data_IF_217231188366
#
_entry.id   IF_217231188366
#
_cell.length_a   1.000
_cell.length_b   1.000
_cell.length_c   1.000
_cell.angle_alpha   90.00
_cell.angle_beta   90.00
_cell.angle_gamma   90.00
#
_symmetry.space_group_name_H-M   'P 1'
#
loop_
_entity.id
_entity.type
_entity.pdbx_description
1 polymer ?
#
# COMPACT_ATOMS: atom_id res chain seq x y z
N UNK A 1 12.23 -25.64 -4.24
CA UNK A 1 11.05 -25.67 -5.40
C UNK A 1 11.23 -24.07 -6.06
N UNK A 2 11.06 -23.95 -7.31
CA UNK A 2 11.18 -22.91 -7.88
C UNK A 2 9.42 -22.85 -8.27
N UNK A 3 9.28 -21.16 -8.50
CA UNK A 3 7.92 -21.22 -8.94
C UNK A 3 7.91 -19.56 -9.81
N UNK A 4 7.47 -19.36 -11.08
CA UNK A 4 7.22 -18.15 -11.70
C UNK A 4 6.20 -17.31 -11.65
N UNK A 5 6.16 -16.04 -11.45
CA UNK A 5 4.83 -15.54 -11.26
C UNK A 5 4.65 -14.77 -13.50
N UNK A 6 3.60 -15.73 -13.77
CA UNK A 6 3.41 -15.24 -15.15
C UNK A 6 2.36 -13.95 -15.26
N UNK A 7 1.55 -13.64 -14.53
CA UNK A 7 0.86 -12.47 -14.06
C UNK A 7 0.25 -12.46 -12.82
N UNK A 8 0.49 -11.08 -12.91
CA UNK A 8 -0.56 -10.51 -11.66
C UNK A 8 -2.39 -9.82 -11.64
N UNK A 9 -2.57 -10.11 -11.17
CA UNK A 9 -3.89 -9.45 -10.94
C UNK A 9 -3.79 -8.31 -10.72
N UNK A 10 -4.81 -7.54 -11.44
CA UNK A 10 -5.09 -5.82 -11.56
C UNK A 10 -5.45 -5.32 -10.76
N UNK A 11 -6.70 -5.82 -10.82
CA UNK A 11 -7.73 -5.95 -9.28
C UNK A 11 -6.82 -5.68 -8.01
N UNK A 12 -5.96 -6.82 -7.51
CA UNK A 12 -5.29 -7.52 -6.64
C UNK A 12 -4.26 -5.99 -6.34
N UNK A 13 -3.83 -5.59 -7.12
CA UNK A 13 -2.50 -4.65 -7.38
C UNK A 13 -3.10 -3.30 -7.08
N UNK A 14 -4.38 -3.30 -7.06
CA UNK A 14 -5.11 -2.03 -6.90
C UNK A 14 -5.54 -1.97 -5.68
N UNK A 15 -6.16 -2.82 -5.25
CA UNK A 15 -6.77 -3.14 -3.89
C UNK A 15 -5.40 -2.76 -3.06
N UNK A 16 -4.06 -3.66 -3.14
CA UNK A 16 -3.19 -4.09 -2.59
C UNK A 16 -2.37 -2.52 -1.93
N UNK A 17 -2.49 -1.60 -3.25
CA UNK A 17 -1.38 0.19 -3.45
C UNK A 17 -3.13 0.92 -2.78
N UNK A 18 -4.17 0.86 -2.63
CA UNK A 18 -4.98 1.18 -1.71
C UNK A 18 -5.12 1.35 -0.14
N UNK A 19 -4.78 -0.39 0.06
CA UNK A 19 -4.85 -0.84 1.33
C UNK A 19 -3.59 -0.39 2.23
N UNK A 20 -2.23 0.36 1.67
CA UNK A 20 -0.93 0.52 1.84
C UNK A 20 -1.12 2.11 1.91
N UNK A 21 -1.62 2.88 0.53
CA UNK A 21 -1.44 4.23 0.77
C UNK A 21 -2.85 4.81 1.77
N UNK A 22 -3.72 3.78 2.15
CA UNK A 22 -4.98 4.35 2.67
C UNK A 22 -4.36 4.86 4.22
N UNK A 23 -3.11 3.88 4.95
CA UNK A 23 -2.68 4.18 5.87
C UNK A 23 -1.51 5.99 6.04
N UNK A 24 -1.12 5.85 5.20
CA UNK A 24 -0.63 7.32 5.49
C UNK A 24 -1.18 8.49 5.06
N UNK A 25 -2.44 8.02 4.00
CA UNK A 25 -3.70 9.13 3.57
C UNK A 25 -4.49 9.07 5.15
N UNK A 26 -5.15 8.67 5.88
CA UNK A 26 -5.77 8.19 7.05
C UNK A 26 -5.15 9.08 8.22
N UNK A 27 -3.50 9.04 8.22
CA UNK A 27 -2.93 9.74 9.24
C UNK A 27 -3.13 11.51 8.66
N UNK A 28 -2.79 11.77 7.68
CA UNK A 28 -2.66 13.00 6.99
C UNK A 28 -3.98 13.46 7.36
N UNK A 29 -4.82 12.74 6.92
CA UNK A 29 -6.51 13.07 6.93
C UNK A 29 -6.99 13.37 8.66
N UNK A 30 -6.55 12.67 9.46
CA UNK A 30 -6.70 12.89 10.93
C UNK A 30 -6.34 14.09 11.74
N UNK A 31 -4.82 14.29 10.93
CA UNK A 31 -3.91 15.85 11.24
C UNK A 31 -4.98 17.12 11.15
N UNK A 32 -5.28 16.33 9.50
CA UNK A 32 -5.94 17.56 8.76
C UNK A 32 -7.53 17.85 9.89
N UNK A 33 -8.26 17.49 10.72
CA UNK A 33 -9.26 17.30 10.87
C UNK A 33 -9.02 17.82 12.34
N UNK A 34 -8.35 17.59 12.69
CA UNK A 34 -7.65 17.92 14.06
C UNK A 34 -7.30 19.66 14.30
N UNK A 35 -6.31 19.51 12.97
CA UNK A 35 -6.05 21.14 13.11
C UNK A 35 -7.00 21.98 12.45
N UNK A 36 -8.37 21.51 11.83
CA UNK A 36 -9.32 21.65 11.70
C UNK A 36 -10.11 22.93 13.00
N UNK A 37 -10.21 21.52 13.59
CA UNK A 37 -10.79 21.77 14.90
C UNK A 37 -10.19 23.05 15.59
N UNK A 38 -8.68 23.02 15.75
CA UNK A 38 -8.09 23.87 16.39
C UNK A 38 -7.94 25.59 15.60
N UNK A 39 -8.01 25.36 14.51
CA UNK A 39 -7.95 26.56 13.33
C UNK A 39 -9.74 27.69 13.64
N UNK A 40 -10.58 26.64 13.71
CA UNK A 40 -11.91 27.54 14.56
C UNK A 40 -11.88 27.86 15.54
N UNK A 41 -11.65 26.74 16.68
CA UNK A 41 -11.59 27.20 18.09
C UNK A 41 -10.70 28.44 18.07
N UNK A 42 -9.74 28.64 17.53
CA UNK A 42 -8.61 29.87 17.79
C UNK A 42 -9.03 30.89 17.26
N UNK A 43 -10.02 31.14 15.87
CA UNK A 43 -10.87 32.44 15.36
C UNK A 43 -9.64 32.43 13.90
N UNK A 44 -8.55 31.75 13.78
CA UNK A 44 -7.27 31.93 12.91
C UNK A 44 -7.89 31.46 11.31
N UNK A 45 -7.77 32.28 10.63
CA UNK A 45 -8.93 31.61 9.90
C UNK A 45 -8.03 31.54 8.38
N UNK A 46 -6.37 31.72 8.74
CA UNK A 46 -5.36 31.25 7.93
C UNK A 46 -5.16 29.93 8.28
N UNK A 47 -5.19 29.84 9.48
CA UNK A 47 -5.11 27.81 9.47
C UNK A 47 -6.01 27.09 9.36
N UNK A 48 -7.44 27.57 9.06
CA UNK A 48 -8.45 27.32 8.61
C UNK A 48 -8.25 26.78 6.88
N UNK A 49 -8.04 27.68 6.53
CA UNK A 49 -7.63 27.48 5.09
C UNK A 49 -6.76 26.49 4.48
N UNK A 50 -5.20 27.13 5.24
CA UNK A 50 -3.91 25.87 5.07
C UNK A 50 -4.34 24.61 5.20
N UNK A 51 -5.50 24.17 5.91
CA UNK A 51 -5.27 22.86 6.68
C UNK A 51 -6.40 21.80 5.70
N UNK A 52 -7.36 22.45 4.86
CA UNK A 52 -8.09 21.79 3.56
C UNK A 52 -7.63 21.23 2.23
N UNK A 53 -6.43 21.76 2.23
CA UNK A 53 -5.14 20.35 1.42
C UNK A 53 -5.16 19.46 2.23
N UNK A 54 -5.49 19.00 3.19
CA UNK A 54 -4.33 18.13 4.11
C UNK A 54 -6.32 17.12 4.00
N UNK A 55 -6.99 17.74 4.11
CA UNK A 55 -8.49 16.74 4.33
C UNK A 55 -8.77 16.20 3.06
N UNK A 56 -8.52 17.24 1.68
CA UNK A 56 -8.73 16.66 0.37
C UNK A 56 -7.78 16.08 -0.07
N UNK A 57 -6.47 16.35 -0.17
CA UNK A 57 -5.10 15.42 -1.00
C UNK A 57 -5.43 14.07 -0.43
N UNK A 58 -5.64 13.87 0.43
CA UNK A 58 -5.35 12.36 0.96
C UNK A 58 -6.22 11.23 -0.04
N UNK A 59 -7.58 11.84 -0.71
CA UNK A 59 -8.60 11.29 -1.30
C UNK A 59 -8.23 11.12 -2.36
N UNK A 60 -7.36 12.06 -2.85
CA UNK A 60 -6.80 12.28 -4.56
C UNK A 60 -5.73 11.30 -4.72
N UNK A 61 -4.72 11.33 -3.64
CA UNK A 61 -3.46 10.85 -3.92
C UNK A 61 -4.35 8.80 -3.36
N UNK A 62 -4.97 8.76 -2.84
CA UNK A 62 -5.55 6.92 -2.47
C UNK A 62 -6.11 6.78 -4.46
N UNK A 63 -6.89 7.80 -4.86
CA UNK A 63 -7.15 7.52 -6.13
C UNK A 63 -6.05 7.43 -6.92
N UNK A 64 -5.30 8.19 -7.00
CA UNK A 64 -3.75 8.09 -8.19
C UNK A 64 -3.07 7.12 -8.02
N UNK A 65 -2.74 7.09 -6.27
CA UNK A 65 -1.73 5.37 -6.24
C UNK A 65 -2.15 4.46 -6.59
N UNK A 66 -3.75 4.11 -6.44
CA UNK A 66 -4.89 3.13 -6.97
C UNK A 66 -4.34 2.84 -8.55
N UNK A 67 -4.71 3.55 -9.47
CA UNK A 67 -4.84 3.64 -10.53
C UNK A 67 -2.80 3.59 -11.23
N UNK A 68 -1.99 3.87 -10.52
CA UNK A 68 -0.47 3.59 -10.65
C UNK A 68 -0.45 1.77 -10.50
N UNK A 69 -1.29 1.71 -9.17
CA UNK A 69 -0.80 0.56 -8.80
C UNK A 69 -1.54 -0.78 -10.13
N UNK A 70 -2.46 -0.28 -10.91
CA UNK A 70 -3.22 -1.04 -12.39
C UNK A 70 -2.12 -0.88 -13.22
N UNK A 71 -1.54 0.28 -13.38
CA UNK A 71 -0.92 0.27 -14.47
C UNK A 71 0.43 -0.29 -13.80
N UNK A 72 0.99 -0.52 -13.45
CA UNK A 72 2.23 -1.48 -12.87
C UNK A 72 1.46 -2.95 -13.04
N UNK A 73 0.64 -3.54 -12.68
CA UNK A 73 0.21 -4.37 -12.61
C UNK A 73 -0.02 -4.67 -14.48
N UNK A 74 -0.95 -3.53 -15.16
CA UNK A 74 -0.86 -4.02 -16.61
C UNK A 74 0.16 -4.29 -17.40
N UNK A 75 1.29 -3.45 -16.68
CA UNK A 75 2.22 -2.77 -17.65
C UNK A 75 3.24 -4.30 -17.21
N UNK A 76 3.37 -4.95 -16.24
CA UNK A 76 3.90 -6.34 -15.71
C UNK A 76 3.43 -7.39 -16.59
N UNK A 77 1.87 -7.63 -16.79
CA UNK A 77 1.71 -8.58 -17.71
C UNK A 77 1.85 -8.29 -19.22
N UNK A 78 2.27 -6.95 -19.45
CA UNK A 78 3.01 -7.19 -20.72
C UNK A 78 4.19 -7.62 -21.20
N UNK A 79 5.04 -7.33 -20.16
CA UNK A 79 6.53 -7.30 -20.37
C UNK A 79 7.10 -8.67 -19.72
N UNK A 80 6.43 -9.64 -18.71
CA UNK A 80 6.64 -10.87 -18.32
C UNK A 80 6.72 -12.15 -19.34
N UNK A 81 5.49 -12.27 -20.13
CA UNK A 81 5.55 -13.02 -21.33
C UNK A 81 6.94 -12.94 -22.23
N UNK A 82 7.23 -11.62 -22.29
CA UNK A 82 8.66 -11.36 -23.66
C UNK A 82 10.31 -11.08 -22.73
N UNK A 83 10.61 -10.83 -21.27
CA UNK A 83 11.39 -10.55 -20.89
C UNK A 83 11.42 -11.50 -18.99
N UNK A 84 10.36 -12.84 -19.53
CA UNK A 84 10.66 -13.95 -18.19
C UNK A 84 9.71 -13.39 -16.70
N UNK A 85 9.23 -13.99 -16.02
CA UNK A 85 8.66 -13.75 -14.96
C UNK A 85 9.23 -13.73 -13.78
N UNK A 86 8.80 -13.50 -12.64
CA UNK A 86 9.36 -12.74 -11.77
C UNK A 86 9.69 -14.40 -10.86
N UNK A 87 10.71 -14.93 -10.93
CA UNK A 87 11.02 -16.65 -9.79
C UNK A 87 11.23 -16.55 -8.30
N UNK A 88 10.16 -17.14 -8.03
CA UNK A 88 10.60 -17.53 -6.63
C UNK A 88 11.33 -18.67 -5.77
N UNK A 89 11.63 -18.80 -5.49
CA UNK A 89 12.60 -19.85 -4.64
C UNK A 89 11.94 -20.16 -3.27
N UNK A 90 11.35 -21.01 -3.09
CA UNK A 90 10.86 -21.27 -1.89
C UNK A 90 11.54 -22.54 -1.02
N UNK A 91 13.01 -21.68 -0.02
CA UNK A 91 13.49 -22.41 1.19
C UNK A 91 12.07 -23.20 2.17
N UNK A 92 12.05 -24.06 2.20
CA UNK A 92 11.07 -24.70 2.91
C UNK A 92 12.46 -24.83 4.69
N UNK A 93 11.84 -24.55 5.30
CA UNK A 93 12.52 -24.78 6.61
C UNK A 93 11.46 -25.43 7.42
N UNK A 94 11.71 -26.87 7.30
CA UNK A 94 11.35 -27.77 8.06
C UNK A 94 12.16 -28.83 8.26
N UNK A 95 12.86 -28.75 9.79
CA UNK A 95 13.69 -30.16 10.02
C UNK A 95 14.30 -30.03 11.65
N UNK A 96 14.35 -28.72 12.01
CA UNK A 96 15.66 -28.75 13.11
C UNK A 96 14.47 -28.36 14.85
N UNK A 97 13.35 -28.34 14.46
CA UNK A 97 12.43 -28.32 15.91
C UNK A 97 11.83 -29.69 16.22
N UNK A 98 11.80 -30.84 15.89
CA UNK A 98 11.92 -32.34 15.79
C UNK A 98 12.42 -32.84 16.43
N UNK A 99 13.84 -32.77 16.84
CA UNK A 99 14.91 -33.43 17.54
C UNK A 99 15.14 -32.55 19.01
N UNK A 100 14.92 -31.14 19.53
CA UNK A 100 14.40 -31.01 20.96
C UNK A 100 13.34 -31.51 21.56
N UNK A 101 12.81 -31.91 21.28
CA UNK A 101 11.47 -32.69 21.79
C UNK A 101 11.63 -33.93 22.44
N UNK A 102 12.18 -34.53 22.30
CA UNK A 102 12.46 -35.93 22.36
C UNK A 102 13.81 -36.64 23.39
N UNK A 103 14.02 -35.56 24.16
CA UNK A 103 15.35 -35.31 24.77
C UNK A 103 14.96 -35.03 26.79
N UNK A 104 13.45 -34.78 26.56
CA UNK A 104 12.60 -34.98 28.43
C UNK A 104 12.30 -36.32 28.25
#
# INVERSE_FOLDING_TARGET
MKIEIKSLGVKSMFKTTLYIASIPAGLMFVIGVLSLIIGIASGNQSIVVAVIPFIVMPFIIIGLYGLLGMLLGVSYNFFAPKFGGLEITIKTQEQEVIMQNNQD
#
